data_IF_793156659588
#
_entry.id   IF_793156659588
#
_cell.length_a   1.000
_cell.length_b   1.000
_cell.length_c   1.000
_cell.angle_alpha   90.00
_cell.angle_beta   90.00
_cell.angle_gamma   90.00
#
_symmetry.space_group_name_H-M   'P 1'
#
loop_
_entity.id
_entity.type
_entity.pdbx_description
1 polymer ?
#
# COMPACT_ATOMS: atom_id res chain seq x y z
N UNK A 1 -44.90 -20.52 -12.81
CA UNK A 1 -44.79 -21.05 -11.48
C UNK A 1 -43.02 -20.87 -11.76
N UNK A 2 -42.48 -20.19 -11.13
CA UNK A 2 -41.08 -19.33 -10.03
C UNK A 2 -40.05 -20.30 -10.64
N UNK A 3 -38.94 -19.13 -11.61
CA UNK A 3 -37.83 -20.18 -11.81
C UNK A 3 -36.75 -19.90 -10.98
N UNK A 4 -36.84 -21.11 -10.51
CA UNK A 4 -35.85 -21.02 -9.17
C UNK A 4 -34.38 -20.98 -9.98
N UNK A 5 -33.62 -19.45 -9.65
CA UNK A 5 -32.14 -19.28 -10.16
C UNK A 5 -31.82 -20.31 -9.24
N UNK A 6 -30.95 -20.91 -9.63
CA UNK A 6 -30.06 -21.54 -8.97
C UNK A 6 -28.81 -20.68 -9.12
N UNK A 7 -28.24 -19.83 -7.57
CA UNK A 7 -27.18 -19.36 -7.22
C UNK A 7 -25.46 -20.24 -7.41
N UNK A 8 -25.15 -19.81 -8.64
CA UNK A 8 -24.22 -21.35 -8.96
C UNK A 8 -23.12 -21.03 -8.12
N UNK A 9 -21.80 -22.21 -7.63
CA UNK A 9 -21.36 -21.82 -6.70
C UNK A 9 -19.97 -20.67 -7.26
N UNK A 10 -20.00 -19.99 -8.12
CA UNK A 10 -19.66 -18.81 -8.70
C UNK A 10 -19.89 -17.50 -8.48
N UNK A 11 -21.61 -17.61 -7.72
CA UNK A 11 -22.20 -16.25 -7.52
C UNK A 11 -21.95 -16.41 -5.78
N UNK A 12 -21.96 -17.41 -5.52
CA UNK A 12 -21.47 -17.78 -3.88
C UNK A 12 -20.61 -17.15 -3.42
N UNK A 13 -19.15 -17.78 -4.29
CA UNK A 13 -17.63 -17.44 -4.05
C UNK A 13 -17.60 -15.74 -4.08
N UNK A 14 -18.12 -15.04 -5.10
CA UNK A 14 -17.98 -13.77 -5.80
C UNK A 14 -18.61 -13.34 -4.18
N UNK A 15 -19.89 -13.66 -4.05
CA UNK A 15 -20.78 -12.71 -2.98
C UNK A 15 -20.32 -12.91 -1.11
N UNK A 16 -19.60 -14.34 -0.76
CA UNK A 16 -19.36 -14.78 0.40
C UNK A 16 -18.02 -14.81 0.93
N UNK A 17 -17.24 -14.84 -0.54
CA UNK A 17 -15.68 -15.23 -0.58
C UNK A 17 -14.38 -14.50 -1.21
N UNK A 18 -15.30 -13.22 -1.77
CA UNK A 18 -14.31 -12.77 -2.48
C UNK A 18 -14.17 -10.82 -1.50
N UNK A 19 -13.14 -10.72 -1.19
CA UNK A 19 -12.66 -10.05 -0.24
C UNK A 19 -12.49 -8.96 -1.58
N UNK A 20 -13.11 -7.71 -1.17
CA UNK A 20 -13.78 -6.45 -2.18
C UNK A 20 -12.06 -5.87 -1.88
N UNK A 21 -11.38 -5.13 -2.44
CA UNK A 21 -9.75 -4.69 -2.34
C UNK A 21 -10.21 -3.47 -1.42
N UNK A 22 -11.70 -2.82 -2.36
CA UNK A 22 -11.89 -1.61 -2.04
C UNK A 22 -12.55 -0.95 -0.30
N UNK A 23 -12.75 -2.60 0.06
CA UNK A 23 -13.62 -2.28 1.60
C UNK A 23 -12.42 -2.61 2.63
N UNK A 24 -11.21 -3.27 2.26
CA UNK A 24 -9.81 -3.15 2.60
C UNK A 24 -9.36 -1.56 3.29
N UNK A 25 -9.22 -0.30 1.65
CA UNK A 25 -8.92 0.56 2.01
C UNK A 25 -9.67 1.60 2.62
N UNK A 26 -11.28 1.14 2.55
CA UNK A 26 -12.02 2.40 3.12
C UNK A 26 -12.29 1.71 4.35
N UNK A 27 -12.22 0.77 5.50
CA UNK A 27 -11.85 0.24 6.35
C UNK A 27 -10.83 0.68 6.86
N UNK A 28 -9.30 1.04 6.47
CA UNK A 28 -8.44 1.75 6.84
C UNK A 28 -8.18 3.27 6.90
N UNK A 29 -9.33 3.70 5.91
CA UNK A 29 -8.76 4.98 5.85
C UNK A 29 -8.76 5.69 6.69
N UNK A 30 -9.46 5.89 7.72
CA UNK A 30 -9.63 6.79 8.82
C UNK A 30 -7.95 6.39 9.72
N UNK A 31 -7.20 5.30 9.48
CA UNK A 31 -5.94 5.17 10.33
C UNK A 31 -4.93 5.79 9.36
N UNK A 32 -4.93 5.30 7.97
CA UNK A 32 -4.28 5.71 6.84
C UNK A 32 -4.17 7.38 6.89
N UNK A 33 -5.25 7.84 6.88
CA UNK A 33 -5.30 9.60 7.13
C UNK A 33 -4.70 10.56 8.31
N UNK A 34 -3.81 9.20 9.15
CA UNK A 34 -3.22 9.99 10.11
C UNK A 34 -1.97 10.08 9.66
N UNK A 35 -1.46 9.20 8.92
CA UNK A 35 0.05 8.94 8.45
C UNK A 35 0.15 9.43 7.10
N UNK A 36 -0.65 9.12 6.17
CA UNK A 36 -0.44 9.77 4.56
C UNK A 36 -1.44 11.29 4.37
N UNK A 37 -0.81 12.06 3.20
CA UNK A 37 -1.70 12.99 2.84
C UNK A 37 -1.55 12.40 0.74
N UNK A 38 -2.47 12.73 0.04
CA UNK A 38 -2.12 12.71 -1.18
C UNK A 38 -2.40 14.51 -1.83
N UNK A 39 -1.48 14.70 -2.38
CA UNK A 39 -1.36 15.99 -3.52
C UNK A 39 -2.64 15.87 -4.66
N UNK A 40 -2.87 16.57 -5.24
CA UNK A 40 -3.68 16.76 -6.60
C UNK A 40 -3.00 16.41 -7.81
N UNK A 41 -1.68 16.37 -7.48
CA UNK A 41 -0.51 15.55 -8.74
C UNK A 41 -0.17 14.02 -8.71
N UNK A 42 -1.15 13.42 -6.96
CA UNK A 42 -1.01 12.20 -6.77
C UNK A 42 0.55 11.82 -6.00
N UNK A 43 0.95 12.81 -5.49
CA UNK A 43 2.51 12.06 -4.86
C UNK A 43 1.91 12.35 -3.40
N UNK A 44 2.66 11.35 -2.67
CA UNK A 44 2.55 10.97 -0.94
C UNK A 44 3.11 11.84 -0.28
N UNK A 45 2.82 12.23 1.22
CA UNK A 45 3.32 12.96 2.03
C UNK A 45 3.02 12.37 2.85
N UNK A 46 3.79 11.86 3.86
CA UNK A 46 4.17 11.10 4.71
C UNK A 46 4.43 12.35 5.74
N UNK A 47 3.18 11.81 7.14
CA UNK A 47 3.43 12.66 8.49
C UNK A 47 4.43 12.07 9.06
N UNK A 48 5.09 12.62 10.14
CA UNK A 48 6.12 12.06 11.41
C UNK A 48 7.26 11.32 10.67
N UNK A 49 7.74 11.73 9.30
CA UNK A 49 9.04 11.10 8.65
C UNK A 49 9.95 11.19 9.58
N UNK A 50 9.95 12.28 10.39
CA UNK A 50 11.49 12.36 11.30
C UNK A 50 10.86 11.13 12.52
N UNK A 51 10.15 10.43 12.80
CA UNK A 51 9.92 9.48 14.20
C UNK A 51 9.48 7.79 12.98
N UNK A 52 9.59 7.67 11.90
CA UNK A 52 9.94 6.88 10.78
C UNK A 52 11.12 6.72 10.43
N UNK A 53 11.91 5.07 10.57
CA UNK A 53 12.70 4.39 9.95
C UNK A 53 12.02 4.78 8.10
N UNK A 54 13.67 4.48 7.26
CA UNK A 54 13.31 4.54 5.59
C UNK A 54 12.26 2.92 5.63
N UNK A 55 12.26 2.45 6.05
CA UNK A 55 11.57 1.28 5.55
C UNK A 55 10.10 1.32 5.70
N UNK A 56 9.93 1.71 7.19
CA UNK A 56 8.42 2.41 7.35
C UNK A 56 7.99 3.46 6.43
N UNK A 57 8.77 4.48 6.47
CA UNK A 57 8.53 5.74 5.09
C UNK A 57 8.45 4.89 3.60
N UNK A 58 9.14 3.81 3.00
CA UNK A 58 8.79 3.12 2.23
C UNK A 58 7.52 2.33 2.32
N UNK A 59 7.16 1.89 3.35
CA UNK A 59 5.41 0.74 3.42
C UNK A 59 4.54 1.84 3.13
N UNK A 60 4.58 3.01 3.88
CA UNK A 60 4.10 3.87 4.06
C UNK A 60 3.60 4.27 2.42
N UNK A 61 4.52 5.35 1.91
CA UNK A 61 4.55 5.97 0.62
C UNK A 61 3.58 4.57 -0.53
N UNK A 62 3.88 3.28 -0.49
CA UNK A 62 3.54 1.79 -1.14
C UNK A 62 1.72 2.13 -0.66
N UNK A 63 1.37 2.29 0.35
CA UNK A 63 0.16 2.55 0.94
C UNK A 63 -0.61 3.80 0.23
N UNK A 64 0.24 4.85 0.30
CA UNK A 64 -0.06 6.38 -0.21
C UNK A 64 -0.78 5.76 -1.76
N UNK A 65 0.19 4.89 -2.63
CA UNK A 65 0.43 4.93 -4.07
C UNK A 65 -1.10 3.71 -4.17
N UNK A 66 -1.57 2.90 -3.20
CA UNK A 66 -2.85 2.37 -3.25
C UNK A 66 -3.89 3.36 -2.98
N UNK A 67 -4.22 4.19 -1.99
CA UNK A 67 -4.78 5.55 -2.02
C UNK A 67 -4.95 6.01 -3.06
N UNK A 68 -3.67 6.52 -3.89
CA UNK A 68 -3.92 7.79 -5.11
C UNK A 68 -4.54 7.12 -6.09
N UNK A 69 -4.21 5.69 -6.78
CA UNK A 69 -4.87 5.01 -7.66
C UNK A 69 -6.53 4.99 -7.27
N UNK A 70 -6.83 4.57 -5.98
CA UNK A 70 -8.55 4.24 -5.79
C UNK A 70 -8.97 5.47 -5.80
N UNK A 71 -8.38 6.85 -5.36
CA UNK A 71 -8.95 8.52 -6.13
C UNK A 71 -8.86 8.40 -7.23
N UNK A 72 -8.21 8.23 -8.15
CA UNK A 72 -7.76 8.48 -9.56
C UNK A 72 -6.61 9.58 -9.66
N UNK A 73 -6.28 9.90 -8.49
CA UNK A 73 -4.54 10.82 -9.15
C UNK A 73 -4.04 10.26 -9.76
N UNK A 74 -3.62 8.62 -9.98
CA UNK A 74 -2.12 7.78 -10.64
C UNK A 74 -3.06 6.68 -11.27
N UNK A 75 -2.44 6.17 -12.15
CA UNK A 75 -3.09 5.24 -13.00
C UNK A 75 -2.42 3.76 -12.35
N UNK A 76 -1.47 3.91 -11.59
CA UNK A 76 -1.02 2.37 -10.95
C UNK A 76 -0.13 2.72 -9.60
N UNK A 77 -0.54 2.02 -8.70
CA UNK A 77 -0.36 1.75 -7.69
C UNK A 77 1.37 1.45 -7.01
N UNK A 78 1.98 1.02 -8.46
CA UNK A 78 2.95 0.46 -8.57
C UNK A 78 4.12 1.75 -8.39
N UNK A 79 5.21 1.37 -7.90
CA UNK A 79 6.70 2.50 -7.80
C UNK A 79 7.64 2.21 -8.05
N UNK A 80 8.46 2.96 -8.83
CA UNK A 80 9.76 2.56 -9.11
C UNK A 80 11.10 2.69 -8.41
N UNK A 81 12.02 2.54 -7.88
CA UNK A 81 13.40 2.47 -7.70
C UNK A 81 13.33 3.98 -7.40
N UNK A 82 13.33 4.91 -8.75
CA UNK A 82 13.55 6.20 -8.92
C UNK A 82 12.62 7.32 -8.24
N UNK A 83 11.28 6.98 -8.37
CA UNK A 83 10.41 7.83 -7.37
C UNK A 83 10.21 7.24 -6.04
N UNK A 84 10.83 6.15 -5.47
CA UNK A 84 10.86 6.11 -4.22
C UNK A 84 12.19 7.16 -3.50
N UNK A 85 13.26 7.11 -4.51
CA UNK A 85 14.48 7.47 -3.96
C UNK A 85 14.39 9.15 -4.10
N UNK A 86 13.46 9.86 -4.70
CA UNK A 86 13.14 10.96 -5.33
C UNK A 86 12.57 11.51 -4.45
N UNK A 87 11.48 10.87 -3.88
CA UNK A 87 9.86 11.51 -3.07
C UNK A 87 10.41 11.14 -1.43
N UNK A 88 11.26 10.14 -1.53
CA UNK A 88 11.76 9.94 0.14
C UNK A 88 13.18 10.54 0.56
N UNK A 89 13.58 11.07 -0.67
CA UNK A 89 15.64 10.79 -0.40
C UNK A 89 16.26 10.16 0.25
N UNK A 90 15.99 9.06 0.00
CA UNK A 90 16.53 7.73 -0.22
C UNK A 90 18.09 7.04 -0.97
N UNK A 91 18.87 7.39 -0.30
CA UNK A 91 20.07 6.72 -1.29
C UNK A 91 19.76 5.43 -2.04
N UNK A 92 20.09 4.92 -2.84
CA UNK A 92 20.47 3.64 -3.84
C UNK A 92 20.81 2.95 -2.93
N UNK A 93 21.86 2.98 -2.41
CA UNK A 93 22.67 1.97 -1.14
C UNK A 93 22.33 1.46 -0.02
N UNK A 94 20.88 2.64 0.60
CA UNK A 94 19.82 2.38 1.30
C UNK A 94 18.57 1.25 1.08
N UNK A 95 18.32 1.86 -0.23
CA UNK A 95 17.07 1.89 -0.48
C UNK A 95 16.88 -0.03 -1.11
N UNK A 96 18.08 -0.10 -2.05
CA UNK A 96 18.32 -1.50 -2.36
C UNK A 96 18.54 -2.37 -1.19
N UNK A 97 19.12 -2.72 -0.36
CA UNK A 97 18.76 -3.68 1.21
C UNK A 97 17.70 -3.27 2.04
N UNK A 98 16.96 -2.46 1.90
CA UNK A 98 15.36 -1.90 2.37
C UNK A 98 14.34 -2.92 1.45
N UNK A 99 14.65 -2.73 0.32
CA UNK A 99 13.78 -3.32 -0.98
C UNK A 99 13.80 -4.65 -0.35
N UNK A 100 14.74 -5.27 -0.71
CA UNK A 100 15.16 -6.89 -0.58
C UNK A 100 14.47 -7.48 1.03
N UNK A 101 14.99 -6.85 2.11
CA UNK A 101 14.52 -6.91 3.42
C UNK A 101 12.92 -6.84 3.50
N UNK A 102 12.35 -5.80 2.78
CA UNK A 102 10.82 -6.23 2.76
C UNK A 102 10.15 -7.16 2.06
N UNK A 103 11.51 -7.49 0.17
CA UNK A 103 10.85 -9.12 -0.24
C UNK A 103 10.86 -10.10 0.66
N UNK A 104 12.01 -10.44 1.54
CA UNK A 104 12.58 -11.54 2.27
C UNK A 104 11.53 -11.90 3.09
N UNK A 105 10.78 -11.03 3.48
CA UNK A 105 9.72 -10.78 4.64
C UNK A 105 8.34 -11.02 3.69
N UNK A 106 7.93 -11.23 2.81
CA UNK A 106 7.02 -10.70 2.46
C UNK A 106 5.89 -9.92 2.29
N UNK A 107 6.72 -8.56 2.60
CA UNK A 107 5.85 -6.98 3.36
C UNK A 107 5.50 -6.27 2.06
N UNK A 108 6.12 -6.77 0.34
CA UNK A 108 5.84 -5.77 -0.54
C UNK A 108 6.13 -7.21 -2.03
N UNK A 109 5.59 -6.85 -3.05
CA UNK A 109 5.86 -7.64 -4.09
C UNK A 109 6.57 -6.65 -5.29
N UNK A 110 7.03 -7.18 -5.48
CA UNK A 110 8.13 -6.86 -7.07
C UNK A 110 7.40 -7.19 -8.42
N UNK A 111 7.71 -6.41 -9.35
CA UNK A 111 6.98 -6.31 -10.29
C UNK A 111 7.80 -6.04 -11.55
N UNK A 112 8.15 -6.88 -12.25
CA UNK A 112 8.87 -6.53 -13.53
C UNK A 112 8.52 -6.41 -14.30
N UNK A 113 8.62 -4.67 -15.69
CA UNK A 113 8.31 -4.52 -16.64
C UNK A 113 9.51 -3.94 -17.29
N UNK A 114 9.52 -5.11 -18.66
CA UNK A 114 10.92 -4.93 -19.20
C UNK A 114 11.77 -4.89 -18.63
N UNK A 115 13.09 -4.06 -18.26
CA UNK A 115 14.23 -3.24 -17.70
C UNK A 115 14.13 -3.20 -16.25
N UNK A 116 12.62 -2.28 -16.17
CA UNK A 116 12.59 -1.72 -14.96
C UNK A 116 11.49 -2.59 -13.81
N UNK A 117 12.16 -2.08 -12.50
CA UNK A 117 11.43 -2.66 -11.21
C UNK A 117 10.51 -2.12 -10.47
N UNK A 118 9.25 -2.23 -10.38
CA UNK A 118 8.57 -1.68 -9.40
C UNK A 118 7.96 -2.16 -7.99
N UNK A 119 7.66 -1.93 -6.69
CA UNK A 119 7.50 -2.68 -5.78
C UNK A 119 5.54 -2.19 -5.21
N UNK A 120 4.94 -2.86 -5.01
CA UNK A 120 3.25 -2.87 -4.23
C UNK A 120 3.10 -3.50 -3.17
N UNK A 121 2.58 -2.85 -1.89
CA UNK A 121 2.37 -3.56 -1.16
C UNK A 121 1.14 -4.21 -1.54
N UNK A 122 0.98 -5.82 -1.07
CA UNK A 122 -0.16 -5.92 -1.20
C UNK A 122 -1.46 -5.54 -0.06
N UNK A 123 -2.78 -5.25 -0.14
CA UNK A 123 -3.83 -4.78 0.26
C UNK A 123 -3.95 -5.60 1.45
N UNK A 124 -4.15 -7.03 1.59
CA UNK A 124 -3.74 -7.67 2.64
C UNK A 124 -3.09 -7.12 3.66
N UNK A 125 -2.01 -6.66 3.57
CA UNK A 125 -1.17 -5.89 4.72
C UNK A 125 -1.08 -4.66 5.10
N UNK A 126 -1.82 -4.00 4.44
CA UNK A 126 -2.28 -2.52 4.58
C UNK A 126 -2.83 -1.99 6.29
N UNK A 127 -3.73 -2.86 6.54
CA UNK A 127 -4.16 -2.83 8.17
C UNK A 127 -3.07 -3.08 9.01
N UNK A 128 -2.37 -3.99 9.04
CA UNK A 128 -1.35 -5.09 9.94
C UNK A 128 -0.06 -3.40 9.84
N UNK A 129 0.40 -3.16 8.65
CA UNK A 129 0.92 -2.29 9.17
C UNK A 129 0.93 -0.67 9.37
N UNK A 130 0.00 -0.06 8.66
CA UNK A 130 -0.82 1.09 9.54
C UNK A 130 -0.65 0.73 11.31
N UNK A 131 -1.30 -0.51 11.90
CA UNK A 131 -1.62 -0.57 13.49
C UNK A 131 0.00 -0.70 13.71
N UNK A 132 0.86 -1.43 12.91
CA UNK A 132 2.31 -1.49 13.50
C UNK A 132 3.04 0.10 13.94
N UNK A 133 2.65 0.71 13.12
CA UNK A 133 3.02 2.46 12.73
C UNK A 133 2.27 2.83 14.05
N UNK A 134 1.53 2.66 13.78
CA UNK A 134 0.50 3.75 14.67
C UNK A 134 1.11 3.57 16.19
N UNK A 135 1.36 1.94 16.58
CA UNK A 135 1.78 2.10 18.03
C UNK A 135 2.81 2.27 18.31
N UNK A 136 3.87 2.48 17.35
CA UNK A 136 5.31 2.86 17.94
C UNK A 136 5.89 4.53 17.41
N UNK A 137 4.27 4.91 16.74
CA UNK A 137 4.30 6.50 16.89
C UNK A 137 3.84 7.14 18.36
N UNK A 138 2.89 6.03 18.77
CA UNK A 138 2.13 6.40 19.84
C UNK A 138 3.38 6.21 21.39
N UNK A 139 3.91 5.26 21.05
CA UNK A 139 5.36 4.76 22.26
C UNK A 139 5.84 5.76 22.07
N UNK A 140 6.45 6.92 21.43
CA UNK A 140 7.20 7.90 20.81
C UNK A 140 6.40 8.97 21.54
N UNK A 141 5.42 9.24 21.82
CA UNK A 141 4.81 10.65 21.94
C UNK A 141 5.00 10.57 24.00
#
# INVERSE_FOLDING_TARGET
>A
MTNKKACNLRDRIIKEMVVDYANALERNFDLAKQFIRITRDGKIDIRFKDKLTGIEQILLYLIGKLYAKEAGFTDTESVGNKELMDELGITRGSLLPWLKSLRDHNKIKQIKKGKHTYHAIPVNLVEKTLKSIERKIKKNM
#
